data_IF_524439148076
#
_entry.id   IF_524439148076
#
_cell.length_a   1.000
_cell.length_b   1.000
_cell.length_c   1.000
_cell.angle_alpha   90.00
_cell.angle_beta   90.00
_cell.angle_gamma   90.00
#
_symmetry.space_group_name_H-M   'P 1'
#
loop_
_entity.id
_entity.type
_entity.pdbx_description
1 polymer ?
#
# COMPACT_ATOMS: atom_id res chain seq x y z
N UNK A 1 -46.67 -1.13 -12.77
CA UNK A 1 -45.90 -2.51 -12.64
C UNK A 1 -44.39 -2.65 -13.49
N UNK A 2 -43.38 -2.87 -12.77
CA UNK A 2 -42.00 -3.06 -13.26
C UNK A 2 -42.43 -4.95 -13.64
N UNK A 3 -41.68 -5.13 -14.85
CA UNK A 3 -41.56 -6.24 -15.24
C UNK A 3 -40.65 -7.26 -13.94
N UNK A 4 -41.29 -8.48 -13.76
CA UNK A 4 -40.22 -9.44 -12.87
C UNK A 4 -39.13 -9.95 -13.43
N UNK A 5 -38.90 -9.64 -14.51
CA UNK A 5 -37.54 -10.10 -15.50
C UNK A 5 -36.56 -9.06 -15.32
N UNK A 6 -37.17 -7.49 -14.78
CA UNK A 6 -36.15 -6.42 -14.43
C UNK A 6 -35.33 -6.31 -13.31
N UNK A 7 -35.85 -6.89 -12.17
CA UNK A 7 -35.93 -7.25 -10.77
C UNK A 7 -34.29 -8.60 -11.00
N UNK A 8 -33.58 -8.69 -11.73
CA UNK A 8 -32.35 -9.14 -11.78
C UNK A 8 -31.04 -8.66 -10.72
N UNK A 9 -30.33 -9.36 -10.20
CA UNK A 9 -29.16 -8.59 -9.90
C UNK A 9 -28.24 -8.61 -11.22
N UNK A 10 -28.19 -7.54 -11.51
CA UNK A 10 -27.22 -7.64 -13.04
C UNK A 10 -25.87 -8.54 -12.89
N UNK A 11 -24.83 -8.84 -13.98
CA UNK A 11 -23.61 -9.87 -13.67
C UNK A 11 -22.82 -9.86 -12.33
N UNK A 12 -22.74 -10.61 -12.14
CA UNK A 12 -21.93 -10.05 -10.70
C UNK A 12 -20.66 -9.37 -11.23
N UNK A 13 -20.53 -8.42 -10.09
CA UNK A 13 -18.86 -7.75 -10.66
C UNK A 13 -17.53 -8.36 -10.08
N UNK A 14 -17.29 -8.97 -10.54
CA UNK A 14 -15.88 -9.60 -9.82
C UNK A 14 -15.09 -8.34 -9.29
N UNK A 15 -15.35 -8.41 -7.37
CA UNK A 15 -14.75 -7.72 -6.91
C UNK A 15 -13.80 -8.20 -6.24
N UNK A 16 -12.52 -7.69 -5.68
CA UNK A 16 -11.44 -8.60 -5.25
C UNK A 16 -11.33 -8.95 -3.81
N UNK A 17 -12.35 -9.48 -3.22
CA UNK A 17 -12.30 -9.55 -2.17
C UNK A 17 -11.15 -10.61 -1.20
N UNK A 18 -10.43 -10.42 -2.07
CA UNK A 18 -9.46 -11.09 -1.05
C UNK A 18 -8.62 -10.17 0.47
N UNK A 19 -8.14 -10.92 1.51
CA UNK A 19 -7.59 -10.23 2.21
C UNK A 19 -7.11 -9.21 2.27
N UNK A 20 -7.33 -7.82 2.89
CA UNK A 20 -6.72 -6.70 2.53
C UNK A 20 -5.60 -7.06 3.67
N UNK A 21 -4.19 -7.38 2.66
CA UNK A 21 -3.03 -7.19 3.67
C UNK A 21 -2.29 -5.93 3.68
N UNK A 22 -3.34 -5.80 5.39
CA UNK A 22 -2.25 -4.48 5.82
C UNK A 22 -1.02 -4.25 5.54
N UNK A 23 -0.27 -3.89 4.64
CA UNK A 23 1.16 -4.06 4.33
C UNK A 23 1.47 -2.31 4.55
N UNK A 24 2.39 -2.11 6.00
CA UNK A 24 3.17 -1.21 6.17
C UNK A 24 3.20 -1.41 7.97
N UNK A 25 2.31 -1.74 8.64
CA UNK A 25 2.22 -1.97 10.35
C UNK A 25 2.61 -3.35 10.42
N UNK A 26 2.53 -4.55 9.99
CA UNK A 26 2.65 -5.95 10.22
C UNK A 26 3.35 -7.10 9.61
N UNK A 27 3.44 -6.27 8.48
CA UNK A 27 4.28 -6.94 7.57
C UNK A 27 5.87 -7.23 7.41
N UNK A 28 7.03 -8.05 7.20
CA UNK A 28 7.91 -8.21 7.23
C UNK A 28 8.81 -8.02 5.70
N UNK A 29 9.86 -7.61 5.53
CA UNK A 29 10.45 -7.13 3.97
C UNK A 29 9.96 -8.40 2.99
N UNK A 30 9.85 -9.56 3.09
CA UNK A 30 9.61 -10.41 1.99
C UNK A 30 7.85 -10.18 1.68
N UNK A 31 6.96 -9.81 2.25
CA UNK A 31 5.51 -9.55 2.29
C UNK A 31 5.26 -8.36 1.55
N UNK A 32 6.28 -7.24 2.59
CA UNK A 32 6.28 -5.61 1.41
C UNK A 32 6.55 -6.28 -0.06
N UNK A 33 7.56 -7.00 -0.32
CA UNK A 33 8.30 -7.16 -1.31
C UNK A 33 7.23 -7.45 -2.48
N UNK A 34 6.65 -8.60 -2.00
CA UNK A 34 5.29 -9.06 -2.88
C UNK A 34 4.47 -8.63 -3.15
N UNK A 35 3.57 -7.80 -1.92
CA UNK A 35 2.53 -6.44 -2.72
C UNK A 35 3.09 -5.44 -2.97
N UNK A 36 4.34 -4.68 -3.51
CA UNK A 36 4.94 -3.59 -3.95
C UNK A 36 5.14 -3.85 -5.49
N UNK A 37 5.62 -5.73 -5.48
CA UNK A 37 5.75 -6.28 -6.91
C UNK A 37 4.21 -6.22 -7.52
N UNK A 38 3.32 -6.40 -6.90
CA UNK A 38 1.52 -6.78 -7.54
C UNK A 38 1.67 -4.99 -8.24
N UNK A 39 2.35 -4.28 -7.50
CA UNK A 39 1.94 -2.71 -8.45
C UNK A 39 3.14 -2.55 -8.94
N UNK A 40 3.70 -3.45 -9.74
CA UNK A 40 5.22 -3.02 -10.48
C UNK A 40 6.36 -2.26 -10.24
N UNK A 41 6.38 -2.34 -8.60
CA UNK A 41 7.59 -1.55 -7.89
C UNK A 41 8.81 -2.79 -7.76
N UNK A 42 9.67 -2.73 -8.50
CA UNK A 42 10.98 -3.51 -7.96
C UNK A 42 12.10 -2.73 -6.98
N UNK A 43 12.56 -3.07 -5.87
CA UNK A 43 13.85 -2.83 -5.72
C UNK A 43 15.07 -3.16 -5.85
N UNK A 44 15.71 -1.79 -5.68
CA UNK A 44 17.41 -2.65 -6.32
C UNK A 44 18.23 -3.51 -5.22
N UNK A 45 17.82 -3.03 -4.19
CA UNK A 45 18.67 -4.43 -3.35
C UNK A 45 17.38 -4.54 -2.36
N UNK A 46 18.12 -5.04 -1.09
CA UNK A 46 17.15 -5.63 0.44
C UNK A 46 16.88 -4.35 0.96
N UNK A 47 18.14 -3.63 1.30
CA UNK A 47 18.74 -2.32 1.76
C UNK A 47 17.71 -1.35 1.59
N UNK A 48 17.12 -1.34 0.07
CA UNK A 48 16.69 -0.09 -0.45
C UNK A 48 15.23 -0.28 -0.23
N UNK A 49 14.70 -1.93 -0.79
CA UNK A 49 13.14 -2.21 0.23
C UNK A 49 12.93 -1.60 1.89
N UNK A 50 14.17 -1.95 2.51
CA UNK A 50 14.20 -1.98 4.06
C UNK A 50 13.94 -0.44 4.52
N UNK A 51 14.62 0.46 3.50
CA UNK A 51 14.88 1.80 3.61
C UNK A 51 12.81 2.52 3.06
N UNK A 52 12.27 1.83 2.22
CA UNK A 52 11.15 2.42 1.79
C UNK A 52 10.05 1.49 2.76
N UNK A 53 10.30 0.14 3.15
CA UNK A 53 9.53 -0.59 4.17
C UNK A 53 9.08 0.64 5.62
N UNK A 54 10.65 1.06 6.29
CA UNK A 54 10.63 1.72 7.12
C UNK A 54 9.98 3.43 7.15
N UNK A 55 9.99 3.84 5.90
CA UNK A 55 9.35 5.06 5.47
C UNK A 55 7.80 5.18 5.67
N UNK A 56 7.39 3.73 4.64
CA UNK A 56 5.93 3.52 4.54
C UNK A 56 5.21 3.08 6.55
N UNK A 57 6.11 2.51 6.90
CA UNK A 57 5.96 2.06 8.74
C UNK A 57 5.31 3.49 9.45
N UNK A 58 6.80 4.47 9.44
CA UNK A 58 6.00 5.80 9.90
C UNK A 58 5.35 6.17 9.01
N UNK A 59 4.86 6.51 7.62
CA UNK A 59 3.39 6.96 7.50
C UNK A 59 2.41 6.48 7.99
N UNK A 60 2.35 4.97 8.34
CA UNK A 60 1.12 4.52 8.31
C UNK A 60 0.98 5.06 10.11
N UNK A 61 1.84 5.69 10.69
CA UNK A 61 2.07 5.70 12.32
C UNK A 61 1.37 6.97 11.95
N UNK A 62 1.77 8.21 10.92
CA UNK A 62 1.49 9.44 11.11
C UNK A 62 -0.18 9.49 10.33
N UNK A 63 -0.31 8.85 9.43
CA UNK A 63 -1.40 8.84 9.39
C UNK A 63 -3.33 8.60 9.69
N UNK A 64 -2.25 7.52 11.02
CA UNK A 64 -3.82 6.95 11.72
C UNK A 64 -4.39 5.89 10.83
N UNK A 65 -4.12 5.62 9.65
CA UNK A 65 -4.74 4.84 8.57
C UNK A 65 -3.98 4.26 7.64
N UNK A 66 -4.49 3.07 7.57
CA UNK A 66 -3.43 2.27 6.19
C UNK A 66 -3.47 3.61 4.51
N UNK A 67 -2.20 2.86 4.52
CA UNK A 67 -1.68 3.70 3.28
C UNK A 67 -2.32 3.61 1.90
N UNK A 68 -2.76 4.03 1.19
CA UNK A 68 -3.41 3.69 -0.37
C UNK A 68 -2.05 3.96 -1.35
N UNK A 69 -2.85 2.91 -2.51
CA UNK A 69 -1.55 2.47 -3.33
C UNK A 69 -0.77 3.56 -4.31
N UNK A 70 -1.46 4.94 -4.08
CA UNK A 70 -0.97 5.67 -5.08
C UNK A 70 0.33 6.16 -3.52
N UNK A 71 -0.34 6.82 -2.04
CA UNK A 71 0.42 6.60 -1.27
C UNK A 71 1.76 5.80 -1.03
N UNK A 72 1.82 4.74 -1.22
CA UNK A 72 3.12 3.62 -0.90
C UNK A 72 3.41 4.06 -2.37
N UNK A 73 3.01 4.33 -3.18
CA UNK A 73 3.49 4.65 -4.74
C UNK A 73 4.94 5.51 -4.56
N UNK A 74 4.09 6.50 -4.18
CA UNK A 74 4.93 8.04 -4.09
C UNK A 74 6.21 7.97 -2.79
N UNK A 75 6.03 6.79 -1.46
CA UNK A 75 7.10 6.75 -0.86
C UNK A 75 8.19 5.83 -1.54
N UNK A 76 7.97 4.96 -2.33
CA UNK A 76 8.68 4.02 -2.80
C UNK A 76 9.40 4.41 -3.98
N UNK A 77 8.83 5.81 -5.27
CA UNK A 77 9.77 6.58 -6.24
C UNK A 77 10.39 7.60 -5.68
N UNK A 78 9.92 7.87 -4.47
CA UNK A 78 10.67 9.15 -3.80
C UNK A 78 11.04 9.57 -2.31
N UNK A 79 12.11 8.37 -2.06
CA UNK A 79 11.53 7.82 -0.62
C UNK A 79 12.27 9.43 0.07
N UNK A 80 13.48 9.84 -0.72
CA UNK A 80 13.74 11.41 -0.17
C UNK A 80 12.99 12.37 0.82
N UNK A 81 11.96 12.81 -0.43
CA UNK A 81 11.12 13.59 -0.39
C UNK A 81 9.95 12.92 0.18
N UNK A 82 9.41 11.83 0.39
CA UNK A 82 8.72 11.24 1.67
C UNK A 82 9.39 11.69 2.95
N UNK A 83 10.63 10.94 2.98
CA UNK A 83 11.06 11.54 4.21
C UNK A 83 11.49 12.83 5.05
N UNK A 84 11.09 13.78 3.86
CA UNK A 84 11.53 15.20 4.12
C UNK A 84 9.94 15.84 4.68
N UNK A 85 8.74 15.36 4.30
CA UNK A 85 8.01 15.78 4.43
C UNK A 85 6.95 15.15 5.55
N UNK A 86 7.24 13.70 6.07
CA UNK A 86 6.91 13.13 7.33
C UNK A 86 8.07 13.77 8.43
N UNK A 87 9.14 14.64 8.01
CA UNK A 87 9.33 15.55 9.43
C UNK A 87 10.05 14.27 10.43
N UNK A 88 10.68 13.29 9.13
CA UNK A 88 11.21 12.28 10.49
C UNK A 88 13.16 12.39 10.58
N UNK A 89 13.48 13.16 11.70
CA UNK A 89 14.49 13.16 12.39
C UNK A 89 14.77 11.95 12.73
N UNK A 90 15.56 11.17 11.99
CA UNK A 90 16.45 9.63 12.41
C UNK A 90 16.30 10.05 14.00
N UNK A 91 16.33 9.44 14.99
CA UNK A 91 17.09 9.43 16.31
C UNK A 91 18.61 8.50 15.91
N UNK A 92 19.47 9.57 15.94
CA UNK A 92 20.89 8.86 16.24
C UNK A 92 21.14 8.66 17.38
#
# INVERSE_FOLDING_TARGET
LYDFKELGRGEPEMVETGREICSGEYSGISGFRHIMGKMEISFKSEDDAERVLELVRYANVLAQKPLVADELQFIAKYPDIAKELLAIAPLT
#
